data_IF_264456202345
#
_entry.id   IF_264456202345
#
_cell.length_a   1.000
_cell.length_b   1.000
_cell.length_c   1.000
_cell.angle_alpha   90.00
_cell.angle_beta   90.00
_cell.angle_gamma   90.00
#
_symmetry.space_group_name_H-M   'P 1'
#
loop_
_entity.id
_entity.type
_entity.pdbx_description
1 polymer ?
#
# COMPACT_ATOMS: atom_id res chain seq x y z
N UNK A 1 -13.69 -19.98 10.99
CA UNK A 1 -13.13 -18.18 11.10
C UNK A 1 -12.15 -18.48 11.60
N UNK A 2 -11.01 -18.33 10.57
CA UNK A 2 -9.37 -18.62 10.62
C UNK A 2 -8.88 -17.42 11.62
N UNK A 3 -8.37 -17.87 12.73
CA UNK A 3 -7.47 -17.60 13.48
C UNK A 3 -6.05 -16.45 12.37
N UNK A 4 -5.70 -17.29 11.82
CA UNK A 4 -4.59 -17.05 11.34
C UNK A 4 -4.75 -15.76 10.44
N UNK A 5 -5.90 -15.16 10.05
CA UNK A 5 -6.08 -14.17 9.21
C UNK A 5 -5.71 -13.12 10.19
N UNK A 6 -6.47 -13.79 11.36
CA UNK A 6 -6.90 -12.43 12.12
C UNK A 6 -5.65 -12.07 12.98
N UNK A 7 -4.69 -12.46 12.99
CA UNK A 7 -3.88 -12.37 13.71
C UNK A 7 -2.65 -11.32 13.28
N UNK A 8 -2.89 -11.76 11.44
CA UNK A 8 -1.77 -11.10 10.54
C UNK A 8 -2.36 -9.54 10.50
N UNK A 9 -3.73 -9.84 10.11
CA UNK A 9 -4.42 -8.20 10.16
C UNK A 9 -4.11 -7.52 11.08
N UNK A 10 -4.11 -8.03 12.59
CA UNK A 10 -3.88 -7.11 13.89
C UNK A 10 -2.11 -6.94 14.05
N UNK A 11 -1.14 -7.59 13.23
CA UNK A 11 0.00 -7.40 13.12
C UNK A 11 0.48 -6.22 11.85
N UNK A 12 -0.28 -6.09 10.89
CA UNK A 12 -0.29 -5.30 9.60
C UNK A 12 -0.71 -3.86 10.05
N UNK A 13 -2.05 -3.66 10.90
CA UNK A 13 -2.27 -2.07 11.65
C UNK A 13 -1.52 -2.18 12.66
N UNK A 14 -0.95 -2.83 13.83
CA UNK A 14 0.13 -1.99 14.87
C UNK A 14 1.52 -1.83 14.19
N UNK A 15 1.83 -2.35 12.93
CA UNK A 15 2.87 -2.32 12.16
C UNK A 15 2.68 -0.59 11.55
N UNK A 16 1.78 -0.79 10.87
CA UNK A 16 1.52 0.77 9.99
C UNK A 16 0.87 1.80 11.01
N UNK A 17 0.59 1.45 11.97
CA UNK A 17 0.87 2.73 13.24
C UNK A 17 1.83 3.16 13.95
N UNK A 18 2.68 2.25 14.00
CA UNK A 18 3.74 2.58 14.47
C UNK A 18 4.93 3.28 13.77
N UNK A 19 4.93 2.47 12.62
CA UNK A 19 6.02 3.24 11.37
C UNK A 19 5.30 4.13 10.78
N UNK A 20 4.12 4.47 10.31
CA UNK A 20 3.94 5.61 9.47
C UNK A 20 2.74 6.56 10.31
N UNK A 21 3.00 6.47 11.86
CA UNK A 21 1.50 6.99 12.48
C UNK A 21 -0.03 6.80 12.24
N UNK A 22 -0.45 6.02 11.17
CA UNK A 22 -1.35 6.05 10.73
C UNK A 22 -2.08 5.31 11.80
N UNK A 23 -3.34 5.56 12.85
CA UNK A 23 -3.95 4.66 13.57
C UNK A 23 -4.90 4.00 12.61
N UNK A 24 -4.82 2.78 12.51
CA UNK A 24 -5.82 1.92 11.20
C UNK A 24 -6.97 1.71 12.24
N UNK A 25 -8.39 1.78 11.61
CA UNK A 25 -9.22 1.07 12.65
C UNK A 25 -9.90 0.22 11.81
N UNK A 26 -9.65 -0.13 10.41
CA UNK A 26 -10.06 -0.74 9.36
C UNK A 26 -9.19 -1.39 8.31
N UNK A 27 -9.07 -2.49 7.73
CA UNK A 27 -8.50 -2.97 6.94
C UNK A 27 -9.24 -4.16 5.82
N UNK A 28 -9.21 -4.02 4.74
CA UNK A 28 -9.96 -4.70 3.96
C UNK A 28 -9.03 -5.31 2.97
N UNK A 29 -8.48 -5.99 2.84
CA UNK A 29 -8.03 -7.27 1.21
C UNK A 29 -8.52 -6.68 -0.20
N UNK A 30 -7.85 -5.99 -1.32
CA UNK A 30 -8.87 -5.74 -2.25
C UNK A 30 -8.43 -6.64 -3.44
N UNK A 31 -6.92 -7.46 -3.04
CA UNK A 31 -6.71 -8.27 -4.27
C UNK A 31 -5.21 -8.47 -4.03
N UNK A 32 -4.95 -9.98 -4.18
CA UNK A 32 -3.91 -10.53 -3.95
C UNK A 32 -2.80 -11.42 -4.82
N UNK A 33 -3.03 -11.14 -6.16
CA UNK A 33 -2.44 -11.24 -7.31
C UNK A 33 -0.69 -11.29 -7.42
N UNK A 34 -0.21 -10.22 -7.05
CA UNK A 34 0.96 -9.54 -7.36
C UNK A 34 1.29 -8.52 -6.08
N UNK A 35 1.33 -10.02 -4.96
CA UNK A 35 1.30 -8.85 -3.67
C UNK A 35 0.07 -8.73 -2.99
N UNK A 36 0.16 -8.31 -1.97
CA UNK A 36 -1.63 -7.93 -1.21
C UNK A 36 -1.43 -6.63 -1.44
N UNK A 37 -3.12 -6.27 -1.84
CA UNK A 37 -3.39 -4.69 -1.96
C UNK A 37 -4.46 -4.76 -0.18
N UNK A 38 -4.48 -3.75 0.25
CA UNK A 38 -5.25 -4.03 1.43
C UNK A 38 -6.05 -2.00 1.30
N UNK A 39 -6.93 -2.03 1.33
CA UNK A 39 -7.82 -0.31 1.90
C UNK A 39 -7.62 -0.58 3.33
N UNK A 40 -7.12 0.86 3.86
CA UNK A 40 -7.10 0.90 5.08
C UNK A 40 -7.79 2.22 5.64
N UNK A 41 -8.60 2.41 6.91
CA UNK A 41 -9.26 3.52 7.02
C UNK A 41 -8.73 3.90 8.36
N UNK A 42 -8.45 5.31 8.59
CA UNK A 42 -8.58 6.11 9.79
C UNK A 42 -9.67 6.29 10.02
N UNK A 43 -10.11 7.01 11.08
CA UNK A 43 -11.09 8.31 11.28
C UNK A 43 -11.58 9.23 9.96
N UNK A 44 -10.72 9.64 9.86
CA UNK A 44 -10.78 10.85 8.61
C UNK A 44 -10.53 10.23 7.10
N UNK A 45 -9.67 9.33 7.17
CA UNK A 45 -8.91 9.31 6.29
C UNK A 45 -8.73 7.75 5.47
N UNK A 46 -8.65 7.40 3.97
CA UNK A 46 -8.39 6.34 3.28
C UNK A 46 -6.97 6.26 3.07
N UNK A 47 -6.54 5.19 3.17
CA UNK A 47 -5.24 4.83 2.12
C UNK A 47 -5.01 3.10 1.71
N UNK A 48 -4.07 3.36 1.01
CA UNK A 48 -3.91 2.29 0.04
C UNK A 48 -2.61 1.37 1.07
N UNK A 49 -2.65 0.14 1.54
CA UNK A 49 -1.18 -1.23 2.14
C UNK A 49 -0.77 -1.65 0.95
N UNK A 50 0.53 -1.79 0.31
CA UNK A 50 0.78 -2.52 -0.72
C UNK A 50 1.69 -3.72 0.22
N UNK A 51 1.63 -4.95 -0.07
CA UNK A 51 2.73 -5.55 0.31
C UNK A 51 3.29 -6.39 -0.62
N UNK A 52 4.64 -6.13 -1.44
CA UNK A 52 5.34 -6.79 -2.00
C UNK A 52 5.63 -7.78 -1.98
N UNK A 53 5.64 -8.67 -2.83
CA UNK A 53 6.15 -10.13 -2.51
C UNK A 53 7.42 -10.16 -3.03
N UNK A 54 8.38 -10.92 -2.16
CA UNK A 54 9.50 -10.97 -0.86
C UNK A 54 10.53 -10.98 -2.09
N UNK A 55 10.20 -11.81 -3.63
CA UNK A 55 11.39 -12.53 -4.41
C UNK A 55 11.42 -10.95 -5.40
N UNK A 56 10.97 -10.31 -5.48
CA UNK A 56 10.90 -8.88 -6.14
C UNK A 56 11.32 -8.16 -5.29
N UNK A 57 11.99 -7.78 -4.24
CA UNK A 57 12.10 -6.72 -3.45
C UNK A 57 12.93 -5.58 -4.54
N UNK A 58 13.91 -5.66 -5.20
CA UNK A 58 14.44 -4.79 -5.54
C UNK A 58 13.76 -4.04 -7.06
N UNK A 59 12.67 -5.02 -7.27
CA UNK A 59 11.82 -4.25 -8.51
C UNK A 59 10.79 -3.41 -7.57
N UNK A 60 10.62 -3.80 -6.42
CA UNK A 60 9.55 -2.76 -5.66
C UNK A 60 10.12 -1.66 -5.51
N UNK A 61 11.41 -1.98 -4.67
CA UNK A 61 12.25 -0.26 -3.97
C UNK A 61 12.33 0.28 -5.15
N UNK A 62 13.03 0.51 -6.62
CA UNK A 62 13.33 1.15 -7.90
C UNK A 62 11.55 1.25 -8.34
N UNK A 63 10.51 0.78 -8.16
CA UNK A 63 9.45 1.29 -8.60
C UNK A 63 8.92 2.58 -7.67
N UNK A 64 8.78 1.97 -6.40
CA UNK A 64 8.92 3.23 -5.09
C UNK A 64 9.41 4.41 -5.58
N UNK A 65 11.02 4.23 -5.78
CA UNK A 65 11.82 5.23 -5.87
C UNK A 65 11.30 6.27 -6.98
N UNK A 66 11.21 5.43 -8.73
CA UNK A 66 10.22 6.24 -9.46
C UNK A 66 9.07 7.03 -9.46
N UNK A 67 8.21 6.25 -8.61
CA UNK A 67 7.12 7.08 -8.25
C UNK A 67 6.91 8.69 -7.59
N UNK A 68 8.15 8.23 -6.15
CA UNK A 68 8.79 9.18 -5.85
C UNK A 68 9.25 10.27 -6.34
N UNK A 69 10.25 9.99 -7.15
CA UNK A 69 10.41 11.22 -7.98
C UNK A 69 9.98 11.68 -9.36
N UNK A 70 8.69 11.52 -9.97
CA UNK A 70 7.59 11.18 -10.86
C UNK A 70 7.01 12.34 -9.37
N UNK A 71 6.86 12.18 -8.46
CA UNK A 71 5.66 13.02 -7.77
C UNK A 71 6.59 14.72 -7.24
N UNK A 72 7.91 14.24 -6.67
CA UNK A 72 8.85 15.32 -6.69
C UNK A 72 8.71 16.74 -7.54
N UNK A 73 8.65 15.92 -8.93
CA UNK A 73 9.07 16.56 -10.29
C UNK A 73 6.82 16.95 -10.62
N UNK A 74 5.95 17.02 -9.91
CA UNK A 74 4.87 17.20 -9.86
C UNK A 74 4.27 16.40 -10.88
N UNK A 75 4.43 15.17 -11.29
CA UNK A 75 3.90 14.65 -12.56
C UNK A 75 2.35 13.74 -11.30
N UNK A 76 1.32 13.31 -11.83
CA UNK A 76 -0.03 13.12 -11.62
C UNK A 76 0.02 11.30 -11.29
N UNK A 77 1.00 11.22 -10.16
CA UNK A 77 0.96 9.66 -9.30
C UNK A 77 0.49 9.78 -8.21
N UNK A 78 0.02 8.78 -7.93
CA UNK A 78 -0.05 8.60 -6.83
C UNK A 78 0.94 8.87 -5.47
N UNK A 79 0.51 8.98 -4.54
CA UNK A 79 1.41 10.12 -3.15
C UNK A 79 1.92 8.92 -2.34
N UNK A 80 3.01 8.14 -2.48
CA UNK A 80 3.35 7.76 -1.09
C UNK A 80 3.64 8.27 -0.09
N UNK A 81 2.69 7.34 1.59
CA UNK A 81 2.95 8.28 2.74
C UNK A 81 4.61 7.35 3.37
N UNK A 82 5.40 8.42 3.69
CA UNK A 82 6.69 8.29 4.23
C UNK A 82 6.41 7.52 5.61
N UNK A 83 7.29 6.82 5.83
CA UNK A 83 7.45 6.41 7.62
C UNK A 83 7.77 7.60 8.47
N UNK A 84 7.68 6.88 9.59
CA UNK A 84 8.30 8.50 9.97
C UNK A 84 9.84 8.46 10.50
N UNK A 85 10.86 7.92 9.34
CA UNK A 85 11.86 8.10 9.45
C UNK A 85 12.49 8.54 7.54
N UNK A 86 11.34 8.82 7.71
CA UNK A 86 11.19 9.47 6.02
C UNK A 86 11.50 8.90 5.22
N UNK A 87 11.16 6.99 4.99
CA UNK A 87 11.47 6.07 4.24
C UNK A 87 10.24 5.89 3.73
N UNK A 88 10.16 5.59 2.14
CA UNK A 88 9.29 5.26 0.93
C UNK A 88 8.51 3.81 1.44
N UNK A 89 9.16 2.94 2.28
CA UNK A 89 8.54 1.67 3.15
C UNK A 89 9.25 1.30 4.29
N UNK A 90 9.01 0.46 4.51
CA UNK A 90 9.18 -0.76 5.63
C UNK A 90 9.02 -1.67 5.45
N UNK A 91 10.37 -2.27 6.03
CA UNK A 91 9.77 -4.30 6.18
C UNK A 91 9.60 -4.64 7.05
N UNK A 92 8.73 -5.83 6.77
CA UNK A 92 7.67 -6.19 7.63
C UNK A 92 7.48 -7.84 7.27
N UNK A 93 7.57 -8.80 8.33
CA UNK A 93 7.85 -10.03 8.21
C UNK A 93 6.15 -10.58 8.34
N UNK A 94 5.26 -11.44 7.01
CA UNK A 94 4.11 -11.36 7.01
C UNK A 94 3.95 -13.49 6.93
N UNK A 95 3.34 -14.10 7.21
CA UNK A 95 3.51 -15.33 7.47
C UNK A 95 4.73 -15.63 7.52
N UNK A 96 5.82 -15.63 8.18
CA UNK A 96 7.42 -15.99 7.68
C UNK A 96 8.07 -15.49 7.08
N UNK A 97 7.64 -15.17 5.76
CA UNK A 97 8.32 -14.31 5.04
C UNK A 97 8.45 -12.41 5.06
N UNK A 98 9.68 -12.48 4.66
CA UNK A 98 9.50 -10.57 4.77
C UNK A 98 9.19 -10.52 3.84
N UNK A 99 8.91 -9.41 3.60
CA UNK A 99 7.71 -8.33 2.88
C UNK A 99 8.55 -6.68 2.69
N UNK A 100 8.42 -6.30 1.68
CA UNK A 100 8.02 -4.95 1.84
C UNK A 100 6.80 -3.98 1.92
N UNK A 101 7.08 -3.08 2.91
CA UNK A 101 5.47 -2.55 2.92
C UNK A 101 5.53 -1.09 2.58
N UNK A 102 4.75 -0.60 1.68
CA UNK A 102 4.53 0.62 1.23
C UNK A 102 2.91 1.73 1.42
N UNK A 103 3.05 2.43 1.87
CA UNK A 103 1.79 3.09 1.92
C UNK A 103 1.58 4.01 1.20
N UNK A 104 0.51 4.15 0.03
CA UNK A 104 -0.11 5.54 -0.37
C UNK A 104 -1.22 6.27 0.17
N UNK A 105 -1.33 7.58 -0.41
CA UNK A 105 -2.63 7.77 -0.35
C UNK A 105 -4.02 7.38 -1.66
N UNK A 106 -4.88 7.30 -0.86
CA UNK A 106 -5.96 6.66 -1.42
C UNK A 106 -6.35 7.91 -2.66
N UNK A 107 -6.83 7.61 -4.20
CA UNK A 107 -7.48 8.52 -4.56
C UNK A 107 -8.50 7.71 -5.02
N UNK A 108 -9.82 8.51 -5.07
CA UNK A 108 -11.12 8.12 -5.41
C UNK A 108 -10.92 8.79 -7.11
N UNK A 109 -10.98 7.32 -7.91
CA UNK A 109 -10.73 7.33 -9.21
C UNK A 109 -12.01 6.89 -9.56
N UNK A 110 -12.42 7.20 -10.75
CA UNK A 110 -13.43 6.37 -12.02
C UNK A 110 -12.42 5.40 -12.94
N UNK A 111 -13.53 4.29 -12.64
CA UNK A 111 -13.20 2.91 -13.83
C UNK A 111 -13.21 3.46 -15.09
N UNK A 112 -12.26 3.66 -15.95
CA UNK A 112 -12.56 4.23 -17.19
C UNK A 112 -13.68 3.09 -18.00
N UNK A 113 -14.86 3.83 -18.27
CA UNK A 113 -15.72 2.94 -19.50
C UNK A 113 -15.09 3.16 -20.26
N UNK A 114 -14.77 1.68 -20.68
CA UNK A 114 -14.56 0.88 -22.04
C UNK A 114 -15.06 1.71 -23.10
N UNK A 115 -16.47 2.06 -23.13
CA UNK A 115 -17.45 2.59 -24.32
C UNK A 115 -17.18 4.00 -24.67
N UNK A 116 -16.64 4.21 -23.97
CA UNK A 116 -16.32 5.84 -24.12
C UNK A 116 -14.66 6.51 -24.67
N UNK A 117 -14.27 5.71 -24.56
CA UNK A 117 -12.96 6.42 -25.21
C UNK A 117 -12.28 5.18 -26.17
N UNK A 118 -12.59 4.67 -27.19
CA UNK A 118 -12.59 4.46 -28.51
C UNK A 118 -13.66 5.12 -29.35
N UNK A 119 -13.21 5.92 -29.73
CA UNK A 119 -13.88 6.60 -30.91
C UNK A 119 -12.71 5.91 -32.44
N UNK A 120 -13.49 5.07 -32.68
CA UNK A 120 -12.08 4.65 -33.80
C UNK A 120 -12.75 6.29 -35.38
#
# INVERSE_FOLDING_TARGET
>A
MNFQISSEYAKLKDWVTIHYNLPINSLQLHREMIGHVYFARTNNHKFVIKLYRAFHRAQAIQSLEIIQYLRLNEYPVVKPILTQNKELFSDIIIENEPRILAVFEYIEGKVPELSNEIQK
#
